data_IF_141122501732
#
_entry.id   IF_141122501732
#
_cell.length_a   1.000
_cell.length_b   1.000
_cell.length_c   1.000
_cell.angle_alpha   90.00
_cell.angle_beta   90.00
_cell.angle_gamma   90.00
#
_symmetry.space_group_name_H-M   'P 1'
#
loop_
_entity.id
_entity.type
_entity.pdbx_description
1 polymer ?
#
# COMPACT_ATOMS: atom_id res chain seq x y z
N UNK A 1 -14.25 39.52 79.84
CA UNK A 1 -13.58 40.05 78.74
C UNK A 1 -15.04 41.17 78.07
N UNK A 2 -14.70 42.33 77.79
CA UNK A 2 -15.61 43.52 77.52
C UNK A 2 -16.46 43.21 75.85
N UNK A 3 -17.24 43.01 76.22
CA UNK A 3 -18.25 42.78 74.34
C UNK A 3 -17.47 43.58 73.47
N UNK A 4 -16.74 44.64 73.42
CA UNK A 4 -15.61 45.74 72.65
C UNK A 4 -14.89 44.59 72.15
N UNK A 5 -14.60 43.63 72.75
CA UNK A 5 -13.02 43.26 72.55
C UNK A 5 -13.73 41.69 71.24
N UNK A 6 -14.38 41.30 71.71
CA UNK A 6 -15.55 40.44 71.14
C UNK A 6 -15.97 41.03 69.46
N UNK A 7 -16.79 41.95 69.23
CA UNK A 7 -16.99 42.68 68.75
C UNK A 7 -15.79 43.03 67.68
N UNK A 8 -14.85 43.51 67.94
CA UNK A 8 -13.78 43.44 66.85
C UNK A 8 -13.22 42.75 66.63
N UNK A 9 -13.10 41.62 67.32
CA UNK A 9 -12.77 39.78 66.60
C UNK A 9 -13.66 39.33 65.42
N UNK A 10 -14.90 39.46 65.56
CA UNK A 10 -15.71 39.37 65.13
C UNK A 10 -15.33 40.32 63.50
N UNK A 11 -15.93 41.58 63.31
CA UNK A 11 -15.35 42.19 63.00
C UNK A 11 -14.03 41.74 61.92
N UNK A 12 -12.78 41.43 62.83
CA UNK A 12 -11.87 41.40 61.66
C UNK A 12 -12.10 39.87 61.37
N UNK A 13 -12.50 39.05 61.44
CA UNK A 13 -13.03 37.49 61.30
C UNK A 13 -13.85 38.19 59.40
N UNK A 14 -14.65 38.30 59.90
CA UNK A 14 -15.52 38.73 58.81
C UNK A 14 -14.67 40.23 57.38
N UNK A 15 -14.25 40.55 57.74
CA UNK A 15 -12.65 41.45 56.89
C UNK A 15 -12.07 40.72 56.05
N UNK A 16 -11.36 39.10 57.25
CA UNK A 16 -10.34 38.14 56.67
C UNK A 16 -11.29 37.45 56.00
N UNK A 17 -13.01 36.99 56.08
CA UNK A 17 -13.37 36.16 55.29
C UNK A 17 -13.62 36.90 54.12
N UNK A 18 -14.12 38.18 53.94
CA UNK A 18 -14.51 38.46 52.70
C UNK A 18 -13.43 38.90 51.61
N UNK A 19 -11.80 39.43 52.44
CA UNK A 19 -10.65 39.47 52.02
C UNK A 19 -10.55 38.17 50.80
N UNK A 20 -10.56 36.80 51.75
CA UNK A 20 -10.30 35.05 51.54
C UNK A 20 -11.23 35.18 49.94
N UNK A 21 -12.59 35.68 50.05
CA UNK A 21 -13.65 35.12 49.61
C UNK A 21 -12.92 36.47 48.03
N UNK A 22 -12.88 36.91 48.18
CA UNK A 22 -12.86 38.52 46.80
C UNK A 22 -11.25 37.92 46.14
N UNK A 23 -10.32 37.16 46.95
CA UNK A 23 -8.82 36.53 46.33
C UNK A 23 -8.68 35.70 46.05
N UNK A 24 -10.19 34.83 46.06
CA UNK A 24 -10.39 33.76 45.66
C UNK A 24 -10.99 33.60 44.26
N UNK A 25 -12.01 34.56 44.27
CA UNK A 25 -13.17 34.51 43.04
C UNK A 25 -11.92 35.32 42.19
N UNK A 26 -11.01 36.30 42.41
CA UNK A 26 -9.89 36.89 41.19
C UNK A 26 -8.66 35.68 41.23
N UNK A 27 -8.31 34.45 41.66
CA UNK A 27 -7.70 33.99 40.90
C UNK A 27 -8.33 33.17 40.19
N UNK A 28 -9.54 32.62 40.58
CA UNK A 28 -10.38 31.67 39.50
C UNK A 28 -11.14 32.50 38.38
N UNK A 29 -10.77 33.46 38.30
CA UNK A 29 -11.46 34.42 36.95
C UNK A 29 -9.70 34.47 36.45
N UNK A 30 -8.88 34.69 36.64
CA UNK A 30 -7.40 34.91 36.53
C UNK A 30 -7.15 33.26 35.49
N UNK A 31 -7.33 32.19 36.30
CA UNK A 31 -6.95 31.24 35.67
C UNK A 31 -7.68 30.65 34.47
N UNK A 32 -9.20 30.91 35.05
CA UNK A 32 -10.17 30.35 33.54
C UNK A 32 -10.30 31.60 32.48
N UNK A 33 -8.73 32.97 32.50
CA UNK A 33 -9.27 33.56 31.48
C UNK A 33 -7.57 33.18 30.55
N UNK A 34 -6.47 32.73 31.40
CA UNK A 34 -5.78 31.81 31.28
C UNK A 34 -6.00 30.33 30.33
N UNK A 35 -6.55 29.88 30.85
CA UNK A 35 -7.11 28.37 30.07
C UNK A 35 -7.75 28.75 28.53
N UNK A 36 -8.99 29.93 28.81
CA UNK A 36 -9.65 30.28 27.46
C UNK A 36 -8.65 31.16 26.49
N UNK A 37 -7.65 31.78 26.67
CA UNK A 37 -6.49 32.21 25.88
C UNK A 37 -5.61 31.12 25.19
N UNK A 38 -5.67 30.20 26.06
CA UNK A 38 -4.66 28.99 25.72
C UNK A 38 -5.12 28.04 24.58
N UNK A 39 -6.61 28.21 24.02
CA UNK A 39 -7.72 27.69 23.23
C UNK A 39 -8.19 26.07 24.11
N UNK A 40 -8.18 26.37 25.21
CA UNK A 40 -8.89 25.06 26.07
C UNK A 40 -9.98 25.38 26.65
N UNK A 41 -10.71 25.28 26.25
CA UNK A 41 -12.65 25.68 26.53
C UNK A 41 -12.54 24.58 27.65
N UNK A 42 -12.58 23.09 27.03
CA UNK A 42 -13.16 22.27 27.67
C UNK A 42 -12.06 21.81 28.83
N UNK A 43 -10.93 22.55 29.25
CA UNK A 43 -10.61 22.45 30.36
C UNK A 43 -10.62 23.73 31.67
N UNK A 44 -11.15 24.83 30.56
CA UNK A 44 -11.77 25.93 31.54
C UNK A 44 -13.18 25.16 32.35
N UNK A 45 -13.77 24.45 31.43
CA UNK A 45 -15.23 23.60 32.43
C UNK A 45 -15.13 23.32 33.20
N UNK A 46 -14.12 22.41 32.88
CA UNK A 46 -13.68 21.28 33.92
C UNK A 46 -13.55 22.17 35.18
N UNK A 47 -12.30 22.82 35.16
CA UNK A 47 -12.02 23.90 36.79
C UNK A 47 -13.04 24.59 36.88
N UNK A 48 -14.02 24.75 36.49
CA UNK A 48 -15.82 25.46 36.82
C UNK A 48 -16.44 24.71 37.80
N UNK A 49 -16.55 23.43 37.42
CA UNK A 49 -16.90 22.05 37.75
C UNK A 49 -16.35 21.77 39.19
N UNK A 50 -14.97 21.57 38.74
CA UNK A 50 -13.95 21.29 40.10
C UNK A 50 -13.87 22.19 41.07
N UNK A 51 -14.15 23.69 41.03
CA UNK A 51 -14.64 24.54 42.25
C UNK A 51 -15.90 24.52 42.59
N UNK A 52 -17.08 24.53 41.90
CA UNK A 52 -18.09 24.45 41.86
C UNK A 52 -18.67 22.91 42.93
N UNK A 53 -18.12 22.09 42.83
CA UNK A 53 -17.76 20.59 43.85
C UNK A 53 -16.86 21.23 45.00
N UNK A 54 -16.10 21.98 44.77
CA UNK A 54 -15.54 22.38 45.97
C UNK A 54 -15.46 23.45 46.94
N UNK A 55 -16.85 24.02 46.17
CA UNK A 55 -17.41 25.16 47.23
C UNK A 55 -18.48 24.85 48.78
N UNK A 56 -19.31 23.27 48.14
CA UNK A 56 -20.16 23.32 49.54
C UNK A 56 -18.67 22.60 50.24
N UNK A 57 -18.03 22.21 50.06
CA UNK A 57 -17.25 21.66 51.37
C UNK A 57 -16.15 22.20 52.29
N UNK A 58 -16.71 23.83 52.08
CA UNK A 58 -16.63 24.82 53.07
C UNK A 58 -17.55 25.06 54.44
N UNK A 59 -17.76 24.51 55.28
CA UNK A 59 -18.54 24.41 56.13
C UNK A 59 -18.56 25.71 56.16
N UNK A 60 -20.28 26.31 56.17
CA UNK A 60 -20.58 27.48 56.31
C UNK A 60 -20.13 27.80 58.11
N UNK A 61 -19.36 28.77 58.52
CA UNK A 61 -19.06 29.24 59.70
C UNK A 61 -20.05 29.37 60.61
N UNK A 62 -21.34 29.78 60.28
CA UNK A 62 -22.86 30.18 60.91
C UNK A 62 -23.49 28.79 60.98
N UNK A 63 -23.06 27.85 61.11
CA UNK A 63 -23.57 26.24 61.37
C UNK A 63 -22.64 25.94 62.22
N UNK A 64 -21.65 26.40 62.44
CA UNK A 64 -20.96 26.02 63.82
C UNK A 64 -21.58 26.31 65.12
N UNK A 65 -21.91 27.52 65.27
CA UNK A 65 -22.08 28.13 66.69
C UNK A 65 -23.88 27.49 66.72
N UNK A 66 -24.45 27.05 65.88
CA UNK A 66 -26.26 26.12 67.08
C UNK A 66 -25.98 25.18 68.02
N UNK A 67 -24.88 24.60 67.87
CA UNK A 67 -24.61 23.57 68.58
C UNK A 67 -23.84 23.66 70.37
N UNK A 68 -23.17 24.83 70.54
CA UNK A 68 -22.56 24.84 71.89
C UNK A 68 -23.37 25.28 73.21
N UNK A 69 -24.76 25.37 72.93
CA UNK A 69 -25.52 25.67 73.79
C UNK A 69 -26.80 24.65 74.66
N UNK A 70 -26.37 23.77 74.66
CA UNK A 70 -27.11 22.78 75.64
C UNK A 70 -25.91 22.57 77.04
N UNK A 71 -26.47 22.67 78.16
CA UNK A 71 -26.12 21.89 79.65
C UNK A 71 -24.86 22.11 80.23
N UNK A 72 -24.42 22.57 80.82
CA UNK A 72 -23.43 22.20 81.97
C UNK A 72 -23.58 21.85 83.52
N UNK A 73 -24.80 20.81 83.44
CA UNK A 73 -25.25 20.50 84.62
C UNK A 73 -24.92 18.38 84.97
N UNK A 74 -23.35 18.20 84.90
CA UNK A 74 -23.16 17.17 84.18
C UNK A 74 -21.59 15.97 84.57
N UNK A 75 -21.48 16.58 85.05
CA UNK A 75 -19.32 16.57 85.33
C UNK A 75 -19.20 15.24 85.24
N UNK A 76 -19.77 14.29 85.79
CA UNK A 76 -18.99 13.19 85.66
C UNK A 76 -19.46 11.81 84.80
N UNK A 77 -20.41 11.66 84.15
CA UNK A 77 -20.85 10.59 82.74
C UNK A 77 -20.03 11.44 81.49
N UNK A 78 -20.36 12.76 81.44
CA UNK A 78 -19.86 13.25 80.24
C UNK A 78 -18.00 13.22 80.09
N UNK A 79 -17.15 13.05 80.91
CA UNK A 79 -15.94 12.84 80.71
C UNK A 79 -15.55 11.65 80.19
N UNK A 80 -15.97 10.38 80.77
CA UNK A 80 -15.91 8.89 80.33
C UNK A 80 -16.80 8.61 78.52
N UNK A 81 -17.52 9.58 78.11
CA UNK A 81 -18.52 9.61 77.08
C UNK A 81 -17.54 10.24 76.34
N UNK A 82 -16.79 11.32 76.57
CA UNK A 82 -15.89 12.64 76.12
C UNK A 82 -14.85 11.19 75.74
N UNK A 83 -14.02 10.46 76.74
CA UNK A 83 -13.02 9.50 76.77
C UNK A 83 -13.11 8.22 74.92
N UNK A 84 -14.59 7.92 75.46
CA UNK A 84 -14.86 6.83 74.67
C UNK A 84 -14.96 7.28 72.63
N UNK A 85 -15.45 8.68 73.10
CA UNK A 85 -15.55 9.56 71.58
C UNK A 85 -14.10 9.89 70.79
N UNK A 86 -13.06 10.32 71.77
CA UNK A 86 -11.84 10.46 71.52
C UNK A 86 -11.17 9.23 70.68
N UNK A 87 -10.88 8.56 71.92
CA UNK A 87 -10.48 6.90 71.13
C UNK A 87 -11.70 6.03 69.80
N UNK A 88 -12.57 6.52 69.72
CA UNK A 88 -12.95 6.51 68.19
C UNK A 88 -12.84 7.20 67.54
N UNK A 89 -12.38 8.46 67.57
CA UNK A 89 -12.05 9.62 66.61
C UNK A 89 -10.14 9.18 66.26
N UNK A 90 -9.75 8.65 67.45
CA UNK A 90 -8.01 8.11 67.07
C UNK A 90 -7.96 6.87 66.11
N UNK A 91 -9.08 6.03 67.04
CA UNK A 91 -9.15 4.79 65.71
C UNK A 91 -9.27 5.40 64.01
N UNK A 92 -10.84 6.07 63.94
CA UNK A 92 -11.02 6.65 62.77
C UNK A 92 -9.57 7.65 62.04
N UNK A 93 -9.06 8.12 62.44
CA UNK A 93 -7.86 8.61 62.24
C UNK A 93 -6.54 7.80 61.82
N UNK A 94 -6.42 7.08 62.36
CA UNK A 94 -5.39 5.55 62.15
C UNK A 94 -5.98 4.43 60.77
N UNK A 95 -7.51 4.83 60.53
CA UNK A 95 -7.63 3.79 59.51
C UNK A 95 -7.56 4.69 58.16
N UNK A 96 -8.19 5.90 58.16
CA UNK A 96 -7.78 6.57 57.12
C UNK A 96 -6.51 7.11 57.11
N UNK A 97 -5.90 7.01 57.80
CA UNK A 97 -4.38 7.24 57.41
C UNK A 97 -3.49 5.71 56.61
N UNK A 98 -4.17 4.78 56.94
CA UNK A 98 -3.71 3.51 56.29
C UNK A 98 -4.45 3.35 55.21
N UNK A 99 -5.73 3.80 54.85
CA UNK A 99 -6.09 4.13 53.62
C UNK A 99 -5.44 4.99 52.71
N UNK A 100 -5.08 6.45 53.27
CA UNK A 100 -4.37 7.02 52.23
C UNK A 100 -2.44 6.37 52.22
N UNK A 101 -1.94 5.95 52.93
CA UNK A 101 -0.94 5.02 52.84
C UNK A 101 -1.54 4.12 51.12
N UNK A 102 -2.07 3.56 51.61
CA UNK A 102 -2.35 2.15 50.30
C UNK A 102 -2.63 2.68 49.05
N UNK A 103 -3.59 4.13 49.47
CA UNK A 103 -4.10 4.91 47.95
C UNK A 103 -2.67 5.19 46.98
N UNK A 104 -1.57 6.01 48.32
CA UNK A 104 -0.48 6.12 47.82
C UNK A 104 0.46 5.82 47.07
N UNK A 105 0.61 4.50 47.66
CA UNK A 105 1.10 3.21 46.72
C UNK A 105 0.75 2.92 45.43
N UNK A 106 -0.74 2.69 45.64
CA UNK A 106 -1.41 2.63 44.25
C UNK A 106 -1.48 3.50 42.98
N UNK A 107 -1.14 4.35 43.83
CA UNK A 107 -0.98 5.78 42.97
C UNK A 107 0.69 5.59 42.18
N UNK A 108 1.50 5.97 42.75
CA UNK A 108 2.45 5.31 42.35
C UNK A 108 3.29 5.04 41.56
N UNK A 109 2.20 2.87 42.12
CA UNK A 109 2.05 1.90 40.96
C UNK A 109 1.79 2.43 39.66
N UNK A 110 0.40 3.16 39.58
CA UNK A 110 -0.17 3.43 38.10
C UNK A 110 0.56 4.21 37.50
N UNK A 111 1.68 5.10 38.34
CA UNK A 111 2.50 6.01 37.94
C UNK A 111 3.27 5.68 36.92
N UNK A 112 3.92 4.42 37.59
CA UNK A 112 5.53 3.89 36.82
C UNK A 112 4.86 3.21 35.65
N UNK A 113 3.77 2.83 35.99
CA UNK A 113 3.41 2.43 34.71
C UNK A 113 2.59 2.86 33.26
N UNK A 114 2.10 3.89 34.03
CA UNK A 114 1.87 5.03 32.85
C UNK A 114 3.43 5.72 32.27
N UNK A 115 4.50 5.82 33.25
CA UNK A 115 5.36 6.19 32.53
C UNK A 115 6.23 5.43 31.66
N UNK A 116 5.81 3.78 32.21
CA UNK A 116 6.63 2.68 30.74
C UNK A 116 5.92 2.73 29.80
N UNK A 117 4.48 2.43 30.09
CA UNK A 117 3.77 2.68 28.67
C UNK A 117 4.19 4.14 27.88
N UNK A 118 4.14 5.56 28.34
CA UNK A 118 4.68 6.24 27.20
C UNK A 118 5.93 6.40 26.94
N UNK A 119 7.14 5.80 27.40
CA UNK A 119 8.37 5.07 27.35
C UNK A 119 8.40 4.30 25.84
N UNK A 120 7.25 3.57 25.88
CA UNK A 120 7.05 2.18 25.01
C UNK A 120 6.54 2.57 24.16
N UNK A 121 5.60 3.54 23.94
CA UNK A 121 4.77 4.48 22.90
C UNK A 121 5.95 5.42 21.93
N UNK A 122 6.61 6.39 23.03
CA UNK A 122 7.75 7.01 22.45
C UNK A 122 8.37 6.17 21.42
N UNK A 123 9.13 4.90 21.68
CA UNK A 123 9.88 4.03 20.76
C UNK A 123 9.08 3.33 19.68
N UNK A 124 7.58 3.13 20.09
CA UNK A 124 7.14 2.69 18.77
C UNK A 124 7.47 3.84 17.51
N UNK A 125 6.74 4.97 18.42
CA UNK A 125 6.56 6.14 17.44
C UNK A 125 8.22 6.42 16.44
N UNK A 126 9.17 6.48 17.43
CA UNK A 126 10.51 6.50 16.70
C UNK A 126 11.00 5.66 15.54
N UNK A 127 10.04 3.85 15.76
CA UNK A 127 10.52 3.30 14.79
C UNK A 127 9.52 3.31 13.48
N UNK A 128 8.38 3.65 13.82
CA UNK A 128 7.13 4.29 12.58
C UNK A 128 7.90 4.87 11.94
N UNK A 129 8.77 6.57 12.31
CA UNK A 129 9.41 7.22 11.37
C UNK A 129 10.02 6.97 11.03
N UNK A 130 11.03 5.68 10.99
CA UNK A 130 12.58 5.31 10.30
C UNK A 130 11.44 4.79 9.58
N UNK A 131 10.57 3.79 9.84
CA UNK A 131 10.06 3.17 8.67
C UNK A 131 9.57 4.08 7.55
N UNK A 132 8.72 5.05 7.71
CA UNK A 132 7.96 6.03 6.79
C UNK A 132 9.56 6.39 5.94
N UNK A 133 10.00 6.87 6.98
CA UNK A 133 12.00 7.78 5.93
C UNK A 133 12.08 6.45 4.90
N UNK A 134 12.78 5.18 5.47
CA UNK A 134 12.69 4.29 4.44
C UNK A 134 12.10 3.61 2.86
N UNK A 135 10.51 3.86 3.43
CA UNK A 135 9.15 3.57 2.52
C UNK A 135 9.30 4.85 1.54
N UNK A 136 9.71 5.73 1.92
CA UNK A 136 9.75 7.54 0.81
C UNK A 136 11.29 7.02 0.24
N UNK A 137 12.03 6.63 1.06
CA UNK A 137 13.37 6.39 -0.31
C UNK A 137 13.04 5.02 -1.16
N UNK A 138 12.57 4.13 -1.31
CA UNK A 138 12.12 2.95 -1.68
C UNK A 138 11.36 3.88 -2.88
N UNK A 139 10.41 4.60 -2.34
CA UNK A 139 9.48 5.02 -3.40
C UNK A 139 9.69 5.80 -4.92
N UNK A 140 11.25 6.54 -4.29
CA UNK A 140 12.03 7.54 -5.25
C UNK A 140 12.75 6.40 -5.97
N UNK A 141 13.38 5.47 -5.46
CA UNK A 141 13.89 4.96 -5.80
C UNK A 141 12.91 3.90 -7.08
N UNK A 142 12.22 3.33 -6.58
CA UNK A 142 11.02 2.66 -7.98
C UNK A 142 10.83 3.86 -9.16
N UNK A 143 10.50 5.33 -8.95
CA UNK A 143 10.05 6.07 -9.72
C UNK A 143 11.56 6.42 -10.69
N UNK A 144 12.79 5.80 -9.96
CA UNK A 144 13.82 6.22 -10.70
C UNK A 144 13.91 5.11 -12.16
N UNK A 145 13.53 3.75 -11.20
CA UNK A 145 13.39 2.63 -11.93
C UNK A 145 12.58 2.71 -13.10
N UNK A 146 11.41 3.44 -12.87
CA UNK A 146 9.75 3.27 -13.52
C UNK A 146 10.56 4.38 -14.87
N UNK A 147 11.28 5.03 -14.57
CA UNK A 147 12.05 6.37 -15.83
C UNK A 147 12.76 5.41 -16.63
N UNK A 148 13.68 4.86 -16.23
CA UNK A 148 15.07 4.50 -17.00
C UNK A 148 14.40 2.77 -17.80
N UNK A 149 13.07 1.91 -17.16
CA UNK A 149 12.43 1.29 -17.79
C UNK A 149 11.64 1.62 -19.19
N UNK A 150 11.20 2.79 -19.00
CA UNK A 150 10.45 3.49 -19.76
C UNK A 150 11.86 4.23 -21.14
N UNK A 151 12.82 5.14 -20.61
CA UNK A 151 13.46 5.06 -21.97
C UNK A 151 14.01 3.85 -22.10
N UNK A 152 14.49 2.72 -21.82
CA UNK A 152 14.68 1.41 -22.48
C UNK A 152 13.94 1.28 -23.41
N UNK A 153 12.60 1.02 -23.37
CA UNK A 153 11.41 0.53 -23.78
C UNK A 153 11.61 1.70 -24.85
N UNK A 154 11.68 2.86 -24.77
CA UNK A 154 11.69 3.76 -26.28
C UNK A 154 12.50 3.76 -26.77
N UNK A 155 13.72 3.03 -26.78
CA UNK A 155 14.91 3.08 -27.27
C UNK A 155 15.04 1.71 -27.92
N UNK A 156 14.58 0.94 -27.20
CA UNK A 156 14.22 -0.60 -28.16
C UNK A 156 13.36 -0.73 -29.25
N UNK A 157 12.05 0.42 -29.01
CA UNK A 157 11.07 0.61 -30.25
C UNK A 157 11.97 1.33 -31.23
N UNK A 158 13.25 2.05 -30.97
CA UNK A 158 13.59 2.98 -32.10
C UNK A 158 14.39 2.19 -32.73
N UNK A 159 14.84 1.33 -31.85
CA UNK A 159 16.52 0.13 -32.21
C UNK A 159 15.21 -0.94 -33.42
N UNK A 160 13.97 -1.34 -33.01
CA UNK A 160 13.38 -2.38 -34.04
C UNK A 160 12.89 -1.61 -34.98
N UNK A 161 12.15 0.07 -34.96
CA UNK A 161 12.09 0.42 -35.94
C UNK A 161 13.12 0.80 -37.11
N UNK A 162 14.25 0.70 -36.96
CA UNK A 162 15.37 0.85 -37.61
C UNK A 162 15.97 -0.32 -38.28
N UNK A 163 15.56 -1.59 -37.50
CA UNK A 163 15.50 -3.00 -38.04
C UNK A 163 14.85 -3.14 -39.04
N UNK A 164 13.54 -2.64 -38.86
CA UNK A 164 12.36 -3.06 -39.66
C UNK A 164 12.66 -1.97 -41.11
N UNK A 165 13.16 -1.67 -41.23
CA UNK A 165 13.40 -0.49 -42.38
C UNK A 165 14.96 -1.16 -43.44
N UNK A 166 15.73 -1.66 -42.42
CA UNK A 166 16.92 -2.08 -43.07
C UNK A 166 16.27 -3.71 -43.63
N UNK A 167 15.11 -4.17 -43.19
CA UNK A 167 14.97 -5.66 -43.80
C UNK A 167 13.84 -5.41 -44.45
N UNK A 168 13.62 -4.01 -44.81
CA UNK A 168 12.51 -3.66 -45.74
C UNK A 168 13.45 -3.39 -47.04
N UNK A 169 14.42 -2.63 -47.36
CA UNK A 169 15.57 -2.36 -47.94
C UNK A 169 16.15 -3.80 -48.39
N UNK A 170 16.63 -4.51 -47.76
CA UNK A 170 16.84 -5.97 -48.02
C UNK A 170 16.01 -7.04 -48.80
N UNK A 171 15.05 -6.78 -48.47
CA UNK A 171 13.94 -7.33 -49.31
C UNK A 171 13.75 -6.69 -50.83
N UNK A 172 13.75 -5.21 -50.89
CA UNK A 172 13.94 -5.25 -51.99
C UNK A 172 15.06 -5.26 -53.04
N UNK A 173 16.17 -5.22 -51.86
CA UNK A 173 17.62 -5.95 -53.38
C UNK A 173 17.64 -7.44 -53.44
N UNK A 174 17.30 -7.62 -52.87
CA UNK A 174 16.74 -9.41 -53.29
C UNK A 174 15.74 -9.47 -53.98
N UNK A 175 14.76 -9.03 -53.79
CA UNK A 175 13.70 -8.90 -55.23
C UNK A 175 14.76 -8.69 -56.67
N UNK A 176 15.34 -7.41 -56.35
CA UNK A 176 15.88 -6.40 -57.32
C UNK A 176 17.50 -8.00 -57.98
N UNK A 177 18.21 -8.31 -57.07
CA UNK A 177 19.09 -9.60 -57.60
C UNK A 177 18.16 -10.82 -57.76
N UNK A 178 17.05 -11.30 -58.07
CA UNK A 178 16.11 -12.52 -58.56
C UNK A 178 15.69 -11.85 -59.75
N UNK A 179 15.04 -10.48 -60.10
CA UNK A 179 15.11 -10.06 -61.22
C UNK A 179 16.02 -10.40 -62.00
N UNK A 180 17.38 -9.65 -61.99
CA UNK A 180 18.61 -9.60 -62.33
C UNK A 180 18.88 -11.39 -63.38
N UNK A 181 18.74 -12.27 -61.95
CA UNK A 181 18.94 -13.77 -62.33
C UNK A 181 17.97 -14.29 -63.32
N UNK A 182 17.02 -13.91 -63.23
CA UNK A 182 15.71 -14.39 -64.50
C UNK A 182 16.62 -13.92 -65.72
N UNK A 183 16.81 -12.53 -65.84
CA UNK A 183 16.86 -11.78 -67.05
C UNK A 183 18.33 -12.92 -67.90
N UNK A 184 19.00 -13.09 -66.63
CA UNK A 184 20.47 -13.73 -67.20
C UNK A 184 20.21 -14.75 -67.92
N UNK A 185 19.40 -15.40 -67.31
CA UNK A 185 19.04 -17.12 -67.43
C UNK A 185 18.40 -17.01 -68.64
N UNK A 186 17.49 -15.95 -69.20
CA UNK A 186 16.62 -15.65 -70.19
C UNK A 186 17.74 -15.54 -71.53
N UNK A 187 18.75 -14.55 -71.41
CA UNK A 187 19.81 -14.04 -72.16
C UNK A 187 19.90 -15.44 -72.43
N UNK A 188 21.18 -16.35 -71.42
CA UNK A 188 21.63 -17.60 -72.07
C UNK A 188 21.09 -18.20 -72.70
N UNK A 189 19.64 -18.31 -72.40
CA UNK A 189 18.87 -19.44 -73.43
C UNK A 189 18.45 -18.80 -75.24
N UNK A 190 18.33 -17.73 -75.25
CA UNK A 190 18.31 -17.03 -76.41
C UNK A 190 19.81 -17.23 -76.80
N UNK A 191 20.71 -16.99 -76.20
CA UNK A 191 21.99 -16.92 -76.94
C UNK A 191 22.60 -18.89 -77.46
N UNK A 192 22.22 -19.97 -76.22
CA UNK A 192 22.08 -21.07 -76.72
C UNK A 192 21.24 -21.34 -78.02
N UNK A 193 19.49 -20.95 -77.86
CA UNK A 193 18.90 -20.93 -79.40
C UNK A 193 19.61 -20.55 -80.53
N UNK A 194 20.21 -19.41 -80.35
CA UNK A 194 20.64 -19.07 -81.52
C UNK A 194 21.84 -19.69 -82.16
N UNK A 195 23.32 -19.87 -81.18
CA UNK A 195 23.75 -21.10 -81.10
C UNK A 195 23.72 -22.23 -82.17
N UNK A 196 22.31 -22.75 -81.43
CA UNK A 196 21.63 -23.91 -82.03
C UNK A 196 20.94 -23.86 -83.13
N UNK A 197 20.73 -23.06 -83.90
CA UNK A 197 20.16 -22.56 -84.79
C UNK A 197 21.08 -21.87 -86.12
N UNK A 198 21.98 -21.60 -85.90
CA UNK A 198 23.01 -21.55 -86.56
C UNK A 198 23.70 -22.85 -86.86
N UNK A 199 23.90 -24.17 -85.89
CA UNK A 199 24.38 -24.76 -85.89
C UNK A 199 23.15 -26.09 -87.38
N UNK A 200 22.10 -25.32 -86.87
CA UNK A 200 21.09 -26.38 -87.50
C UNK A 200 20.48 -25.61 -88.69
N UNK A 201 21.14 -24.59 -89.40
CA UNK A 201 21.41 -23.66 -90.61
C UNK A 201 22.63 -24.17 -91.48
N UNK A 202 23.58 -24.70 -90.51
CA UNK A 202 24.73 -25.42 -91.68
C UNK A 202 24.53 -26.75 -91.84
N UNK A 203 23.20 -27.85 -91.66
CA UNK A 203 22.82 -29.17 -92.00
C UNK A 203 21.72 -28.82 -92.18
N UNK A 204 21.08 -29.21 -93.30
CA UNK A 204 20.12 -29.66 -94.48
C UNK A 204 20.68 -30.52 -95.53
N UNK A 205 20.41 -31.35 -95.80
CA UNK A 205 19.85 -33.24 -95.33
C UNK A 205 19.94 -34.13 -96.14
N UNK A 206 20.31 -35.30 -95.97
CA UNK A 206 19.28 -36.11 -95.05
C UNK A 206 19.26 -37.48 -94.69
N UNK A 207 18.51 -38.34 -94.37
CA UNK A 207 18.00 -38.05 -93.04
C UNK A 207 18.46 -39.80 -92.21
N UNK A 208 19.14 -39.84 -91.05
CA UNK A 208 18.92 -41.13 -90.43
C UNK A 208 19.18 -41.30 -89.11
N UNK A 209 18.67 -42.19 -88.14
CA UNK A 209 18.79 -42.39 -87.16
C UNK A 209 18.42 -41.65 -85.71
N UNK A 210 17.38 -41.98 -85.09
CA UNK A 210 16.78 -41.83 -83.84
C UNK A 210 17.73 -42.75 -82.88
N UNK A 211 18.64 -41.96 -82.35
CA UNK A 211 19.12 -42.58 -80.97
C UNK A 211 18.85 -41.22 -79.51
N UNK A 212 18.14 -41.63 -78.80
CA UNK A 212 17.86 -41.05 -77.50
C UNK A 212 18.37 -41.08 -76.69
N UNK A 213 19.36 -40.48 -76.37
CA UNK A 213 20.04 -40.70 -74.94
C UNK A 213 20.16 -39.52 -73.99
N UNK A 214 20.37 -39.64 -72.83
CA UNK A 214 20.03 -38.41 -71.86
C UNK A 214 18.65 -37.56 -71.45
N UNK A 215 18.10 -38.24 -71.04
CA UNK A 215 17.31 -37.02 -69.79
C UNK A 215 17.99 -37.13 -68.46
N UNK A 216 18.72 -36.35 -68.25
CA UNK A 216 18.80 -35.63 -67.03
C UNK A 216 17.71 -34.91 -66.82
N UNK A 217 16.92 -35.41 -66.10
CA UNK A 217 16.14 -34.18 -65.34
C UNK A 217 16.97 -33.97 -63.86
N UNK A 218 17.26 -32.43 -63.64
CA UNK A 218 17.33 -32.21 -62.06
C UNK A 218 16.34 -32.36 -61.45
N UNK A 219 16.62 -33.65 -60.38
CA UNK A 219 15.22 -33.57 -58.89
C UNK A 219 15.01 -32.34 -58.58
N UNK A 220 13.55 -32.03 -59.20
CA UNK A 220 12.96 -30.70 -57.96
C UNK A 220 12.59 -31.26 -56.89
N UNK A 221 13.04 -30.80 -55.78
CA UNK A 221 12.78 -30.80 -54.41
C UNK A 221 11.40 -30.54 -53.93
N UNK A 222 10.77 -31.51 -53.95
CA UNK A 222 9.44 -30.70 -53.88
C UNK A 222 9.15 -30.46 -52.59
N UNK A 223 9.45 -29.28 -51.62
CA UNK A 223 9.07 -28.36 -50.67
C UNK A 223 7.49 -28.21 -50.59
N UNK A 224 6.97 -29.52 -50.52
CA UNK A 224 5.45 -29.50 -49.72
C UNK A 224 5.20 -28.33 -48.57
N UNK A 225 5.13 -27.04 -49.06
CA UNK A 225 3.90 -26.06 -48.14
C UNK A 225 3.06 -26.70 -47.96
N UNK A 226 2.82 -27.53 -46.80
CA UNK A 226 1.39 -27.83 -45.85
C UNK A 226 0.72 -26.67 -45.48
N UNK A 227 -0.28 -25.95 -46.30
CA UNK A 227 -0.87 -25.08 -45.38
C UNK A 227 -2.17 -25.41 -45.14
N UNK A 228 -2.11 -26.01 -43.94
CA UNK A 228 -3.41 -26.39 -43.05
C UNK A 228 -4.21 -25.29 -42.90
N UNK A 229 -4.98 -25.25 -43.88
CA UNK A 229 -6.24 -24.72 -43.70
C UNK A 229 -7.08 -24.92 -42.53
N UNK A 230 -7.44 -24.16 -41.24
CA UNK A 230 -8.35 -24.37 -40.41
C UNK A 230 -9.48 -23.63 -40.45
N UNK A 231 -10.33 -24.57 -40.32
CA UNK A 231 -11.72 -23.91 -40.40
C UNK A 231 -12.33 -23.43 -39.18
N UNK A 232 -12.26 -22.38 -38.93
CA UNK A 232 -12.52 -21.55 -37.72
C UNK A 232 -14.48 -21.66 -37.21
N UNK A 233 -14.17 -23.21 -35.90
CA UNK A 233 -15.57 -23.87 -35.92
C UNK A 233 -15.24 -22.40 -34.94
N UNK A 234 -16.55 -21.77 -34.89
CA UNK A 234 -16.99 -20.83 -33.63
C UNK A 234 -17.19 -21.23 -32.53
N UNK A 235 -16.28 -21.62 -31.29
CA UNK A 235 -16.99 -21.60 -30.25
C UNK A 235 -16.23 -20.54 -29.36
N UNK A 236 -16.70 -20.16 -28.31
CA UNK A 236 -16.03 -19.03 -27.58
C UNK A 236 -14.86 -19.37 -26.52
N UNK A 237 -14.27 -20.41 -26.81
CA UNK A 237 -13.14 -21.24 -25.85
C UNK A 237 -12.20 -21.63 -26.48
N UNK A 238 -11.70 -22.01 -28.00
CA UNK A 238 -10.75 -22.48 -28.73
C UNK A 238 -9.95 -21.49 -28.65
N UNK A 239 -8.58 -21.54 -28.39
CA UNK A 239 -7.48 -20.31 -28.50
C UNK A 239 -7.58 -19.95 -29.90
N UNK A 240 -7.61 -18.69 -30.26
CA UNK A 240 -7.46 -18.31 -31.65
C UNK A 240 -5.81 -18.50 -31.94
N UNK A 241 -5.55 -19.99 -32.58
CA UNK A 241 -3.90 -19.70 -32.97
C UNK A 241 -3.85 -19.58 -34.63
N UNK A 242 -2.99 -17.98 -34.45
CA UNK A 242 -2.70 -17.25 -35.89
C UNK A 242 -1.52 -18.01 -36.82
N UNK A 243 -0.56 -18.45 -36.29
CA UNK A 243 0.47 -19.50 -36.76
C UNK A 243 0.77 -20.41 -35.64
N UNK A 244 1.44 -21.44 -36.40
CA UNK A 244 1.78 -22.96 -36.11
C UNK A 244 3.64 -23.13 -36.51
N UNK A 245 4.48 -22.91 -35.78
CA UNK A 245 5.86 -23.32 -37.06
C UNK A 245 6.04 -24.22 -36.14
N UNK A 246 6.93 -25.40 -36.99
CA UNK A 246 7.83 -26.29 -36.60
C UNK A 246 9.42 -26.00 -37.08
N UNK A 247 9.76 -26.09 -35.72
CA UNK A 247 11.38 -25.89 -35.60
C UNK A 247 12.25 -26.86 -35.78
N UNK A 248 13.39 -27.20 -36.65
CA UNK A 248 14.12 -28.24 -36.78
C UNK A 248 14.48 -29.00 -34.91
N UNK A 249 14.87 -30.10 -34.99
CA UNK A 249 14.75 -30.30 -33.48
C UNK A 249 13.71 -30.82 -32.30
N UNK A 250 12.49 -30.59 -33.61
CA UNK A 250 10.66 -31.34 -33.19
C UNK A 250 10.61 -30.55 -31.89
N UNK A 251 10.54 -29.06 -31.97
CA UNK A 251 10.24 -27.85 -31.48
C UNK A 251 8.82 -27.40 -32.40
N UNK A 252 8.01 -26.84 -31.19
CA UNK A 252 6.71 -26.39 -32.08
C UNK A 252 6.76 -24.70 -31.48
N UNK A 253 6.59 -24.03 -32.13
CA UNK A 253 6.07 -22.63 -31.68
C UNK A 253 4.54 -22.65 -32.22
N UNK A 254 3.75 -21.76 -30.97
CA UNK A 254 2.47 -21.60 -30.94
C UNK A 254 1.91 -19.77 -30.94
N UNK A 255 1.57 -19.33 -31.59
CA UNK A 255 1.44 -17.62 -31.90
C UNK A 255 -0.36 -17.42 -31.56
N UNK A 256 -0.43 -17.34 -30.05
CA UNK A 256 -1.92 -17.15 -29.99
C UNK A 256 -2.52 -15.89 -29.57
N UNK A 257 -3.01 -15.51 -30.33
CA UNK A 257 -3.65 -13.73 -30.94
C UNK A 257 -4.55 -13.49 -29.68
N UNK A 258 -5.48 -14.55 -29.64
CA UNK A 258 -6.32 -14.15 -28.20
C UNK A 258 -5.28 -13.63 -26.64
N UNK A 259 -4.01 -14.04 -26.41
CA UNK A 259 -3.74 -13.76 -25.53
C UNK A 259 -2.46 -13.16 -25.67
N UNK A 260 -2.08 -12.84 -27.09
CA UNK A 260 -1.28 -12.30 -27.32
C UNK A 260 0.31 -12.32 -26.74
N UNK A 261 0.45 -13.99 -26.68
CA UNK A 261 1.56 -14.49 -26.03
C UNK A 261 1.91 -15.80 -27.55
N UNK A 262 3.49 -15.87 -27.24
CA UNK A 262 4.56 -17.59 -28.18
C UNK A 262 4.66 -18.05 -26.87
N UNK A 263 3.98 -19.18 -27.55
CA UNK A 263 4.36 -20.55 -26.40
C UNK A 263 5.34 -21.77 -27.03
N UNK A 264 6.42 -21.91 -26.99
CA UNK A 264 7.36 -22.51 -27.29
C UNK A 264 7.58 -24.02 -26.50
N UNK A 265 6.94 -25.17 -27.27
CA UNK A 265 7.28 -26.55 -26.90
C UNK A 265 8.22 -27.31 -27.63
N UNK A 266 8.61 -28.56 -26.60
CA UNK A 266 9.67 -29.85 -27.15
C UNK A 266 8.92 -31.08 -27.25
N UNK A 267 8.67 -31.33 -28.66
CA UNK A 267 7.73 -32.37 -28.68
C UNK A 267 8.58 -33.81 -28.55
N UNK A 268 9.67 -33.65 -28.23
CA UNK A 268 10.56 -34.82 -27.42
C UNK A 268 10.40 -35.40 -26.42
N UNK A 269 9.46 -34.32 -25.52
CA UNK A 269 9.37 -34.51 -24.10
C UNK A 269 8.03 -35.42 -24.45
N UNK A 270 7.41 -35.06 -25.39
CA UNK A 270 5.85 -36.35 -25.09
C UNK A 270 5.93 -37.19 -25.66
N UNK A 271 7.17 -37.56 -25.87
CA UNK A 271 7.06 -39.36 -26.47
C UNK A 271 7.54 -40.41 -25.46
N UNK A 272 7.58 -39.97 -24.17
CA UNK A 272 7.42 -40.57 -22.88
C UNK A 272 6.42 -40.95 -22.41
N UNK A 273 4.86 -40.65 -23.27
CA UNK A 273 3.60 -40.74 -22.78
C UNK A 273 3.03 -41.96 -23.97
N UNK A 274 3.16 -42.26 -24.98
CA UNK A 274 2.90 -42.73 -26.15
C UNK A 274 1.88 -44.22 -26.19
N UNK A 275 1.82 -44.47 -25.08
CA UNK A 275 0.08 -45.35 -24.18
C UNK A 275 -1.18 -45.00 -24.33
N UNK A 276 -1.23 -43.49 -24.33
CA UNK A 276 -2.36 -42.65 -24.42
C UNK A 276 -3.21 -42.44 -25.54
N UNK A 277 -2.81 -42.51 -26.56
CA UNK A 277 -3.44 -41.65 -28.04
C UNK A 277 -3.26 -42.03 -29.19
N UNK A 278 -3.42 -43.91 -29.04
CA UNK A 278 -4.35 -44.58 -29.84
C UNK A 278 -5.77 -45.07 -29.62
N UNK A 279 -6.59 -44.45 -30.19
CA UNK A 279 -7.47 -44.27 -30.90
C UNK A 279 -8.63 -42.70 -30.87
N UNK A 280 -8.68 -43.42 -31.80
CA UNK A 280 -9.69 -41.51 -32.12
C UNK A 280 -9.39 -40.20 -32.77
N UNK A 281 -8.99 -39.87 -33.45
CA UNK A 281 -8.55 -38.56 -34.46
C UNK A 281 -9.45 -37.07 -34.12
N UNK A 282 -9.62 -37.10 -32.93
CA UNK A 282 -10.30 -36.01 -32.36
C UNK A 282 -9.86 -35.38 -30.88
N UNK A 283 -8.73 -35.92 -30.33
CA UNK A 283 -8.44 -35.78 -28.90
C UNK A 283 -7.48 -34.95 -28.39
N UNK A 284 -6.94 -34.18 -28.98
CA UNK A 284 -5.73 -32.87 -28.51
C UNK A 284 -6.08 -32.50 -27.89
N UNK A 285 -7.66 -32.03 -27.33
CA UNK A 285 -7.44 -30.42 -26.71
C UNK A 285 -7.75 -31.28 -25.20
N UNK A 286 -8.29 -31.88 -25.10
CA UNK A 286 -8.61 -32.96 -23.88
C UNK A 286 -7.46 -33.15 -22.67
N UNK A 287 -5.89 -32.98 -23.20
CA UNK A 287 -4.71 -32.68 -22.76
C UNK A 287 -4.78 -31.56 -21.73
N UNK A 288 -5.04 -30.38 -22.86
CA UNK A 288 -5.18 -29.00 -21.98
C UNK A 288 -5.65 -28.42 -20.73
N UNK A 289 -6.76 -28.74 -20.32
CA UNK A 289 -7.83 -28.16 -19.06
C UNK A 289 -7.09 -28.92 -17.54
N UNK A 290 -6.26 -29.90 -17.76
CA UNK A 290 -5.95 -30.53 -16.36
C UNK A 290 -4.82 -29.80 -16.03
N UNK A 291 -4.03 -29.21 -16.76
CA UNK A 291 -2.63 -28.53 -15.89
C UNK A 291 -3.08 -27.11 -15.56
N UNK A 292 -4.13 -26.49 -15.63
CA UNK A 292 -4.45 -24.74 -15.74
C UNK A 292 -5.02 -24.84 -14.05
N UNK A 293 -5.30 -25.64 -13.09
CA UNK A 293 -6.02 -25.95 -12.03
C UNK A 293 -5.12 -25.47 -10.66
N UNK A 294 -4.05 -25.44 -10.96
CA UNK A 294 -3.19 -25.25 -9.78
C UNK A 294 -2.88 -24.06 -9.38
N UNK A 295 -2.62 -22.90 -9.93
CA UNK A 295 -2.41 -21.39 -9.39
C UNK A 295 -3.64 -20.73 -9.93
N UNK A 296 -4.35 -20.37 -8.80
CA UNK A 296 -4.41 -18.90 -8.63
C UNK A 296 -5.88 -18.68 -7.11
N UNK A 297 -5.20 -19.02 -6.33
CA UNK A 297 -5.72 -18.20 -5.46
C UNK A 297 -5.92 -16.41 -5.19
N UNK A 298 -7.09 -16.58 -6.50
CA UNK A 298 -7.28 -14.92 -6.14
C UNK A 298 -7.68 -14.61 -4.65
N UNK A 299 -7.24 -13.11 -4.06
CA UNK A 299 -7.62 -12.31 -2.97
C UNK A 299 -7.97 -11.08 -3.50
N UNK A 300 -9.67 -11.14 -3.20
CA UNK A 300 -9.98 -9.53 -3.54
C UNK A 300 -9.13 -7.96 -3.71
N UNK A 301 -8.74 -7.86 -4.65
CA UNK A 301 -8.00 -6.34 -5.16
C UNK A 301 -9.63 -5.34 -5.56
N UNK A 302 -10.25 -5.10 -4.54
CA UNK A 302 -11.51 -3.70 -5.02
C UNK A 302 -11.66 -3.00 -3.54
N UNK A 303 -10.60 -2.37 -3.42
CA UNK A 303 -10.89 -1.44 -2.19
C UNK A 303 -9.63 -0.86 -1.87
N UNK A 304 -8.50 -0.25 -3.05
CA UNK A 304 -7.15 0.45 -2.64
C UNK A 304 -7.23 1.97 -2.96
N UNK A 305 -8.20 2.41 -3.93
CA UNK A 305 -8.06 3.73 -3.99
C UNK A 305 -8.79 4.73 -3.14
N UNK A 306 -10.04 3.75 -2.49
CA UNK A 306 -10.54 4.65 -1.21
C UNK A 306 -9.40 4.97 0.03
N UNK A 307 -8.55 4.07 0.59
CA UNK A 307 -7.88 4.34 1.75
C UNK A 307 -7.07 5.57 1.44
N UNK A 308 -6.21 5.83 -0.22
CA UNK A 308 -5.67 7.05 -0.01
C UNK A 308 -5.75 8.58 -0.28
N UNK A 309 -7.24 8.78 0.00
CA UNK A 309 -7.91 9.88 -0.24
C UNK A 309 -7.86 10.53 1.17
N UNK A 310 -8.33 9.20 2.46
CA UNK A 310 -8.44 9.53 4.47
C UNK A 310 -7.42 9.85 4.42
N UNK A 311 -5.64 8.85 4.50
CA UNK A 311 -4.95 9.83 4.95
C UNK A 311 -4.03 10.63 4.83
N UNK A 312 -4.32 11.06 3.04
CA UNK A 312 -3.34 12.67 2.74
C UNK A 312 -4.33 14.17 3.43
N UNK A 313 -5.77 13.88 3.70
CA UNK A 313 -6.49 14.85 5.04
C UNK A 313 -5.86 15.01 6.08
N UNK A 314 -5.77 14.01 6.90
CA UNK A 314 -5.33 14.21 7.62
C UNK A 314 -3.98 14.53 8.60
N UNK A 315 -2.77 14.32 7.71
CA UNK A 315 -1.82 14.79 7.56
C UNK A 315 -0.98 16.63 7.37
N UNK A 316 -2.05 17.14 6.19
CA UNK A 316 -2.45 18.53 6.52
C UNK A 316 -3.32 18.96 7.24
N UNK A 317 -3.90 18.78 8.22
CA UNK A 317 -4.39 19.36 9.11
C UNK A 317 -3.14 19.64 10.73
N UNK A 318 -2.17 18.97 10.67
CA UNK A 318 -1.70 18.69 11.72
C UNK A 318 -0.41 20.07 11.72
N UNK A 319 -0.08 20.05 10.73
CA UNK A 319 1.02 20.52 9.90
C UNK A 319 0.81 22.14 10.10
N UNK A 320 -1.03 22.50 9.63
CA UNK A 320 -1.45 23.80 10.35
C UNK A 320 -1.39 24.49 11.22
N UNK A 321 -1.56 23.40 12.18
CA UNK A 321 -1.54 24.07 13.59
C UNK A 321 -0.17 24.06 14.44
N UNK A 322 0.69 23.70 13.43
CA UNK A 322 2.26 23.59 14.60
C UNK A 322 2.82 25.33 13.69
N UNK A 323 2.24 25.83 12.54
CA UNK A 323 2.95 26.90 11.91
C UNK A 323 1.91 28.16 12.45
N UNK A 324 0.96 27.96 13.32
CA UNK A 324 0.37 29.09 13.80
C UNK A 324 0.54 29.76 15.15
N UNK A 325 1.97 28.51 16.05
CA UNK A 325 2.64 28.45 17.06
C UNK A 325 3.41 29.51 17.09
N UNK A 326 4.20 29.32 15.93
CA UNK A 326 5.36 30.37 15.79
C UNK A 326 5.44 31.77 15.25
N UNK A 327 4.21 32.27 15.01
CA UNK A 327 4.44 33.26 14.78
C UNK A 327 3.45 34.71 15.78
N UNK A 328 3.70 34.16 16.95
CA UNK A 328 3.63 35.77 18.02
C UNK A 328 4.54 35.57 18.79
N UNK A 329 5.45 34.67 18.53
CA UNK A 329 7.13 35.37 19.57
C UNK A 329 7.67 36.48 18.71
N UNK A 330 6.97 37.49 18.01
CA UNK A 330 8.18 38.31 17.22
C UNK A 330 7.35 39.34 17.24
N UNK A 331 7.60 40.02 18.40
CA UNK A 331 7.68 41.81 18.38
C UNK A 331 6.13 42.88 18.54
N UNK A 332 6.14 43.51 19.37
CA UNK A 332 7.87 44.26 19.72
C UNK A 332 8.17 44.73 20.85
#
# INVERSE_FOLDING_TARGET
MSDRSIQRKEDYLDWMHEKFCASSRAYVSAVKAALRSHGRENAAEIFERAIDVLSPDFPDPTSIDEHTKEEEDGDGNDLNSLKDRIAQIERQLQEAQNERSILQSELESVRQEAQTKCSTLTSERESIKQEAQLNSSMKKNVRRLDTKLESLATETKDSIKELTEVSKENSANIQGLRKLQMLMKQKNQTAAAAAAAVAAAALTPPPTGATASSQSRPLMGVWQRADFNVKVSADKRTPGIEDVQLLPGGRLVLADYVNMCVKLFDTQKLRGRDNLCKENGNKIIDCWEKSVDVENNDTDVKSRDEIDRSSNESIKRDESLTKVSTRQLAGP
#
